data_IF_194903739482
#
_entry.id   IF_194903739482
#
_cell.length_a   1.000
_cell.length_b   1.000
_cell.length_c   1.000
_cell.angle_alpha   90.00
_cell.angle_beta   90.00
_cell.angle_gamma   90.00
#
_symmetry.space_group_name_H-M   'P 1'
#
loop_
_entity.id
_entity.type
_entity.pdbx_description
1 polymer ?
#
# COMPACT_ATOMS: atom_id res chain seq x y z
N UNK A 1 -17.15 -20.30 22.69
CA UNK A 1 -16.84 -19.60 21.44
C UNK A 1 -15.65 -18.39 22.10
N UNK A 2 -14.89 -18.07 21.13
CA UNK A 2 -13.63 -17.21 21.58
C UNK A 2 -14.35 -15.68 20.97
N UNK A 3 -14.34 -14.53 21.71
CA UNK A 3 -14.96 -13.06 21.10
C UNK A 3 -15.20 -13.01 19.26
N UNK A 4 -13.85 -13.34 18.96
CA UNK A 4 -13.70 -13.17 17.51
C UNK A 4 -14.33 -14.27 16.66
N UNK A 5 -14.41 -15.59 16.98
CA UNK A 5 -15.54 -16.56 16.13
C UNK A 5 -16.91 -16.17 16.89
N UNK A 6 -17.43 -15.45 17.44
CA UNK A 6 -18.82 -14.41 17.48
C UNK A 6 -18.78 -13.20 16.77
N UNK A 7 -17.82 -12.87 16.40
CA UNK A 7 -17.80 -11.61 15.60
C UNK A 7 -17.77 -12.37 13.93
N UNK A 8 -17.04 -12.71 13.71
CA UNK A 8 -16.70 -13.89 12.28
C UNK A 8 -18.12 -14.33 12.25
N UNK A 9 -18.75 -15.09 13.29
CA UNK A 9 -20.36 -15.65 13.09
C UNK A 9 -21.62 -14.58 12.14
N UNK A 10 -21.13 -13.22 12.94
CA UNK A 10 -21.76 -12.10 12.88
C UNK A 10 -21.74 -11.62 11.43
N UNK A 11 -20.52 -11.75 11.02
CA UNK A 11 -19.66 -11.26 9.40
C UNK A 11 -20.27 -12.27 8.27
N UNK A 12 -19.93 -13.59 8.71
CA UNK A 12 -20.39 -14.50 7.94
C UNK A 12 -21.90 -15.55 8.44
N UNK A 13 -22.94 -14.80 8.24
CA UNK A 13 -24.26 -15.61 8.73
C UNK A 13 -24.42 -16.65 7.54
N UNK A 14 -24.79 -18.05 8.34
CA UNK A 14 -25.15 -19.04 6.91
C UNK A 14 -23.79 -19.91 6.55
N UNK A 15 -22.31 -19.39 7.32
CA UNK A 15 -21.09 -20.03 6.84
C UNK A 15 -21.21 -21.41 7.82
N UNK A 16 -20.97 -22.22 7.72
CA UNK A 16 -20.46 -23.85 8.45
C UNK A 16 -19.00 -23.40 9.04
N UNK A 17 -19.22 -23.84 10.70
CA UNK A 17 -18.20 -23.49 11.73
C UNK A 17 -16.82 -24.38 11.26
N UNK A 18 -16.58 -25.05 10.64
CA UNK A 18 -15.47 -25.36 9.32
C UNK A 18 -14.87 -24.16 8.70
N UNK A 19 -15.75 -23.09 8.68
CA UNK A 19 -15.09 -21.83 7.57
C UNK A 19 -15.00 -20.71 8.49
N UNK A 20 -15.87 -20.71 9.60
CA UNK A 20 -16.14 -19.44 10.70
C UNK A 20 -14.80 -19.69 11.41
N UNK A 21 -14.53 -20.90 12.06
CA UNK A 21 -13.76 -21.35 13.17
C UNK A 21 -12.04 -21.01 12.47
N UNK A 22 -11.46 -21.46 11.34
CA UNK A 22 -10.18 -21.01 10.65
C UNK A 22 -9.81 -19.48 10.05
N UNK A 23 -11.18 -18.89 9.87
CA UNK A 23 -11.35 -17.67 9.70
C UNK A 23 -11.11 -16.61 11.29
N UNK A 24 -11.89 -16.99 12.11
CA UNK A 24 -11.25 -16.76 13.19
C UNK A 24 -9.56 -16.59 14.11
N UNK A 25 -9.44 -17.76 13.71
CA UNK A 25 -7.87 -18.32 14.19
C UNK A 25 -6.95 -17.37 13.00
N UNK A 26 -7.05 -17.11 11.97
CA UNK A 26 -6.05 -16.08 11.05
C UNK A 26 -6.41 -14.56 11.60
N UNK A 27 -8.01 -14.39 11.83
CA UNK A 27 -8.17 -13.25 12.63
C UNK A 27 -6.67 -12.64 13.73
N UNK A 28 -7.37 -13.71 14.93
CA UNK A 28 -5.96 -13.44 15.72
C UNK A 28 -4.69 -13.61 15.95
N UNK A 29 -4.85 -14.49 14.95
CA UNK A 29 -3.03 -14.50 14.44
C UNK A 29 -2.03 -13.04 13.95
N UNK A 30 -3.52 -11.98 13.51
CA UNK A 30 -2.95 -11.08 12.78
C UNK A 30 -2.87 -11.44 11.66
N UNK A 31 -3.04 -12.75 10.70
CA UNK A 31 -3.15 -13.22 9.45
C UNK A 31 -3.86 -12.23 8.30
N UNK A 32 -4.71 -12.34 9.23
CA UNK A 32 -6.00 -11.12 7.66
C UNK A 32 -6.57 -10.03 8.65
N UNK A 33 -7.48 -9.33 8.32
CA UNK A 33 -8.55 -8.57 8.94
C UNK A 33 -9.99 -8.77 8.55
N UNK A 34 -10.92 -8.22 9.24
CA UNK A 34 -12.35 -8.24 8.98
C UNK A 34 -12.71 -7.93 7.73
N UNK A 35 -11.79 -6.95 7.56
CA UNK A 35 -12.24 -6.10 6.11
C UNK A 35 -11.74 -6.94 4.95
N UNK A 36 -10.77 -7.94 4.98
CA UNK A 36 -10.47 -9.16 4.63
C UNK A 36 -11.49 -9.98 4.04
N UNK A 37 -12.25 -10.38 5.13
CA UNK A 37 -13.01 -10.96 5.43
C UNK A 37 -14.20 -10.26 4.50
N UNK A 38 -14.83 -9.14 4.70
CA UNK A 38 -15.68 -8.65 4.17
C UNK A 38 -15.91 -8.48 2.55
N UNK A 39 -14.87 -7.92 2.33
CA UNK A 39 -14.16 -8.09 0.70
C UNK A 39 -14.38 -9.37 -0.41
N UNK A 40 -13.78 -10.61 0.23
CA UNK A 40 -13.94 -11.55 -0.21
C UNK A 40 -15.66 -11.91 -0.25
N UNK A 41 -16.19 -11.94 0.80
CA UNK A 41 -17.66 -12.68 1.13
C UNK A 41 -18.43 -11.77 -0.12
N UNK A 42 -17.84 -10.64 -0.07
CA UNK A 42 -19.04 -9.68 -1.25
C UNK A 42 -18.27 -10.02 -2.73
N UNK A 43 -17.20 -10.37 -3.04
CA UNK A 43 -16.96 -10.46 -4.44
C UNK A 43 -16.91 -12.37 -4.43
N UNK A 44 -16.38 -13.31 -3.91
CA UNK A 44 -16.54 -14.40 -4.00
C UNK A 44 -17.91 -15.13 -3.92
N UNK A 45 -18.84 -14.91 -3.34
CA UNK A 45 -19.98 -14.66 -2.56
C UNK A 45 -20.43 -15.93 -1.56
N UNK A 46 -21.12 -16.79 -1.69
CA UNK A 46 -21.79 -17.62 -0.34
C UNK A 46 -21.46 -19.16 -1.94
N UNK A 47 -20.40 -19.26 -1.97
CA UNK A 47 -19.99 -20.78 -2.59
C UNK A 47 -19.59 -21.62 -1.39
N UNK A 48 -19.91 -22.38 -0.34
CA UNK A 48 -19.45 -23.63 -0.01
C UNK A 48 -18.58 -24.32 1.00
N UNK A 49 -17.19 -23.88 -0.05
CA UNK A 49 -16.22 -24.83 0.06
C UNK A 49 -15.04 -23.93 0.51
N UNK A 50 -14.46 -24.74 1.52
CA UNK A 50 -13.82 -24.04 2.65
C UNK A 50 -12.52 -23.74 1.99
N UNK A 51 -12.01 -24.39 1.62
CA UNK A 51 -10.65 -24.19 0.58
C UNK A 51 -10.67 -23.04 -0.01
N UNK A 52 -11.41 -22.93 -0.87
CA UNK A 52 -11.60 -21.80 -2.05
C UNK A 52 -11.95 -20.42 -1.22
N UNK A 53 -12.73 -20.48 0.16
CA UNK A 53 -13.08 -19.46 0.88
C UNK A 53 -11.58 -18.76 1.49
N UNK A 54 -11.11 -19.68 2.08
CA UNK A 54 -9.53 -19.42 2.97
C UNK A 54 -8.79 -18.65 2.02
N UNK A 55 -8.90 -19.84 0.56
CA UNK A 55 -7.52 -19.04 -0.52
C UNK A 55 -7.94 -17.86 -0.56
N UNK A 56 -8.83 -17.59 -0.97
CA UNK A 56 -9.58 -15.89 -1.48
C UNK A 56 -8.75 -14.78 -0.29
N UNK A 57 -9.12 -15.57 0.51
CA UNK A 57 -8.61 -14.37 2.26
C UNK A 57 -7.18 -14.36 1.98
N UNK A 58 -6.73 -15.70 2.01
CA UNK A 58 -4.91 -15.20 1.58
C UNK A 58 -4.40 -14.63 0.37
N UNK A 59 -5.35 -14.52 -0.27
CA UNK A 59 -4.82 -14.31 -1.70
C UNK A 59 -5.29 -12.55 -2.02
N UNK A 60 -6.05 -12.07 -1.36
CA UNK A 60 -6.93 -10.91 -1.02
C UNK A 60 -6.10 -10.18 -0.26
N UNK A 61 -5.27 -10.53 0.79
CA UNK A 61 -4.34 -10.10 1.58
C UNK A 61 -2.95 -10.07 0.75
N UNK A 62 -2.60 -10.94 0.20
CA UNK A 62 -1.33 -10.90 -0.44
C UNK A 62 -1.26 -9.69 -1.85
N UNK A 63 -2.42 -9.88 -2.24
CA UNK A 63 -2.81 -8.43 -3.08
C UNK A 63 -3.07 -6.98 -2.00
N UNK A 64 -2.80 -7.01 -1.09
CA UNK A 64 -2.82 -5.64 -0.25
C UNK A 64 -2.00 -5.50 0.30
N UNK A 65 -0.85 -6.59 0.95
CA UNK A 65 0.62 -6.38 0.89
C UNK A 65 1.43 -5.92 0.21
N UNK A 66 0.65 -6.48 -1.33
CA UNK A 66 1.71 -5.83 -2.77
C UNK A 66 1.54 -4.36 -3.11
N UNK A 67 0.63 -3.24 -2.14
CA UNK A 67 -0.09 -2.37 -2.44
C UNK A 67 -1.06 -2.31 -3.84
N UNK A 68 -1.71 -3.19 -3.79
CA UNK A 68 -2.88 -3.11 -4.62
C UNK A 68 -3.99 -2.98 -4.03
N UNK A 69 -4.81 -1.97 -4.91
CA UNK A 69 -5.90 -1.39 -4.79
C UNK A 69 -7.14 -2.53 -4.39
N UNK A 70 -7.12 -3.55 -3.88
CA UNK A 70 -8.34 -4.17 -3.74
C UNK A 70 -9.81 -3.56 -3.17
N UNK A 71 -9.56 -2.89 -2.16
CA UNK A 71 -10.77 -2.50 -1.75
C UNK A 71 -11.34 -1.23 -2.17
N UNK A 72 -10.56 -0.36 -2.94
CA UNK A 72 -11.06 0.59 -3.79
C UNK A 72 -11.76 -0.04 -4.81
N UNK A 73 -11.16 -0.91 -5.67
CA UNK A 73 -11.65 -1.51 -6.86
C UNK A 73 -12.83 -2.50 -6.96
N UNK A 74 -13.14 -3.03 -5.65
CA UNK A 74 -13.99 -3.63 -5.58
C UNK A 74 -15.31 -3.13 -5.21
N UNK A 75 -15.23 -1.71 -4.10
CA UNK A 75 -16.16 -0.75 -3.94
C UNK A 75 -16.50 0.10 -5.68
N UNK A 76 -15.53 0.73 -6.30
CA UNK A 76 -16.22 0.99 -8.02
C UNK A 76 -15.90 0.37 -8.62
N UNK A 77 -16.09 -1.17 -8.68
CA UNK A 77 -16.71 -2.00 -9.42
C UNK A 77 -18.79 -2.65 -8.81
N UNK A 78 -18.49 -2.70 -7.68
CA UNK A 78 -19.94 -2.56 -6.79
C UNK A 78 -20.54 -1.33 -7.66
N UNK A 79 -20.18 -0.17 -7.95
CA UNK A 79 -21.10 1.03 -8.01
C UNK A 79 -21.31 0.96 -9.56
N UNK A 80 -20.30 0.47 -10.36
CA UNK A 80 -20.18 0.36 -11.88
C UNK A 80 -21.25 -0.68 -12.18
N UNK A 81 -21.43 -1.66 -11.14
CA UNK A 81 -22.33 -2.67 -11.65
C UNK A 81 -21.28 -3.76 -12.32
N UNK A 82 -20.42 -3.51 -12.00
CA UNK A 82 -19.42 -4.99 -13.09
C UNK A 82 -18.72 -6.04 -12.22
N UNK A 83 -18.44 -7.07 -12.08
CA UNK A 83 -17.76 -8.15 -11.87
C UNK A 83 -16.09 -7.80 -11.70
N UNK A 84 -15.87 -8.78 -10.31
CA UNK A 84 -14.57 -8.74 -9.93
C UNK A 84 -14.05 -10.21 -10.05
N UNK A 85 -12.66 -10.51 -10.41
CA UNK A 85 -12.48 -12.39 -10.80
C UNK A 85 -11.12 -11.95 -9.64
N UNK A 86 -11.43 -12.44 -8.31
CA UNK A 86 -9.86 -12.47 -7.36
C UNK A 86 -8.82 -13.35 -7.86
N UNK A 87 -9.11 -13.91 -9.12
CA UNK A 87 -7.59 -14.41 -9.67
C UNK A 87 -6.59 -13.86 -10.79
N UNK A 88 -7.69 -12.62 -10.67
CA UNK A 88 -6.20 -11.60 -11.41
C UNK A 88 -5.13 -11.22 -10.91
N UNK A 89 -4.54 -11.15 -11.89
CA UNK A 89 -2.88 -10.99 -11.49
C UNK A 89 -2.74 -9.50 -10.86
N UNK A 90 -1.89 -8.94 -9.88
CA UNK A 90 -1.62 -7.40 -9.81
C UNK A 90 -1.58 -6.87 -10.83
N UNK A 91 -1.13 -6.50 -11.85
CA UNK A 91 -0.98 -5.73 -12.69
C UNK A 91 -2.36 -5.63 -13.69
N UNK A 92 -2.96 -7.08 -13.59
CA UNK A 92 -4.38 -6.70 -13.75
C UNK A 92 -5.92 -6.16 -12.91
N UNK A 93 -5.35 -6.09 -11.55
CA UNK A 93 -5.91 -5.24 -10.40
C UNK A 93 -5.65 -4.06 -10.56
N UNK A 94 -4.89 -3.41 -10.84
CA UNK A 94 -4.62 -2.07 -10.63
C UNK A 94 -4.81 -1.43 -12.47
N UNK A 95 -4.61 -2.20 -13.21
CA UNK A 95 -5.18 -1.95 -14.75
C UNK A 95 -6.98 -1.60 -14.50
N UNK A 96 -7.40 -2.60 -13.89
CA UNK A 96 -9.40 -2.43 -13.14
C UNK A 96 -9.64 -1.37 -13.22
N UNK A 97 -8.58 -1.15 -11.60
CA UNK A 97 -8.73 -0.05 -10.64
C UNK A 97 -8.67 1.12 -11.44
N UNK A 98 -7.86 1.13 -12.14
CA UNK A 98 -7.43 2.53 -12.88
C UNK A 98 -8.43 3.23 -14.04
N UNK A 99 -9.27 1.65 -14.97
CA UNK A 99 -10.38 1.83 -15.52
C UNK A 99 -11.87 2.44 -14.71
N UNK A 100 -11.75 1.80 -14.02
CA UNK A 100 -13.02 2.25 -12.86
C UNK A 100 -13.25 3.57 -12.36
N UNK A 101 -11.53 3.74 -11.99
CA UNK A 101 -11.55 5.29 -11.44
C UNK A 101 -11.97 5.99 -12.04
N UNK A 102 -11.83 5.77 -13.65
CA UNK A 102 -11.79 7.14 -14.35
C UNK A 102 -13.11 7.12 -15.01
N UNK A 103 -13.46 5.88 -15.18
CA UNK A 103 -15.24 5.60 -15.35
C UNK A 103 -15.82 6.28 -14.41
N UNK A 104 -15.89 6.60 -13.25
CA UNK A 104 -16.03 6.88 -11.76
C UNK A 104 -16.30 8.66 -11.84
N UNK A 105 -14.78 8.87 -12.33
CA UNK A 105 -14.83 9.98 -12.29
C UNK A 105 -15.88 10.74 -13.08
N UNK A 106 -15.37 9.98 -14.70
CA UNK A 106 -16.25 10.74 -15.85
C UNK A 106 -17.99 10.82 -15.54
N UNK A 107 -18.47 9.84 -15.25
CA UNK A 107 -19.60 9.80 -14.25
C UNK A 107 -19.83 11.33 -13.77
N UNK A 108 -18.92 11.40 -12.66
CA UNK A 108 -19.46 12.21 -11.96
C UNK A 108 -18.92 13.75 -12.59
N UNK A 109 -18.67 13.49 -13.60
CA UNK A 109 -18.44 15.18 -13.98
C UNK A 109 -20.01 15.35 -15.26
N UNK A 110 -20.50 14.16 -15.35
CA UNK A 110 -21.50 14.38 -16.18
C UNK A 110 -22.85 14.22 -15.49
N UNK A 111 -22.64 14.33 -14.16
CA UNK A 111 -23.84 14.14 -12.92
C UNK A 111 -23.76 15.64 -12.56
N UNK A 112 -25.01 16.45 -12.06
CA UNK A 112 -25.12 17.82 -11.39
C UNK A 112 -24.44 17.77 -10.68
N UNK A 113 -23.26 18.94 -10.46
CA UNK A 113 -22.73 19.29 -9.76
C UNK A 113 -22.90 19.13 -7.93
N UNK A 114 -22.99 18.21 -7.49
CA UNK A 114 -23.32 18.15 -5.76
C UNK A 114 -22.04 18.84 -4.79
N UNK A 115 -23.24 19.84 -4.12
CA UNK A 115 -22.16 20.26 -3.24
C UNK A 115 -22.34 20.23 -1.84
N UNK A 116 -21.10 19.45 -1.29
CA UNK A 116 -20.76 19.41 0.14
C UNK A 116 -21.00 20.07 1.36
N UNK A 117 -21.61 20.13 2.57
CA UNK A 117 -21.52 20.80 3.56
C UNK A 117 -20.76 20.21 4.27
N UNK A 118 -19.54 21.55 4.64
CA UNK A 118 -18.23 21.51 5.36
C UNK A 118 -18.34 22.45 6.00
N UNK A 119 -19.12 22.77 6.34
CA UNK A 119 -19.19 24.33 7.65
C UNK A 119 -18.14 23.78 9.50
N UNK A 120 -18.73 22.34 9.55
CA UNK A 120 -18.49 21.91 10.92
C UNK A 120 -16.63 21.33 10.48
N UNK A 121 -16.05 21.52 9.28
CA UNK A 121 -15.06 20.61 8.95
C UNK A 121 -14.26 22.20 8.99
N UNK A 122 -14.23 23.13 7.74
CA UNK A 122 -13.78 24.73 8.00
C UNK A 122 -13.83 25.07 9.16
N UNK A 123 -14.38 25.59 10.23
CA UNK A 123 -14.58 26.15 11.25
C UNK A 123 -13.41 25.37 12.09
N UNK A 124 -12.94 24.38 11.74
CA UNK A 124 -11.62 23.32 12.40
C UNK A 124 -10.15 23.74 12.20
N UNK A 125 -10.16 24.07 10.85
CA UNK A 125 -8.97 24.36 10.03
C UNK A 125 -8.61 26.37 10.48
N UNK A 126 -7.47 26.12 9.97
CA UNK A 126 -6.94 27.77 9.77
C UNK A 126 -7.53 28.35 9.12
N UNK A 127 -7.76 30.02 9.45
CA UNK A 127 -8.50 30.55 8.14
C UNK A 127 -7.75 30.89 7.03
N UNK A 128 -6.50 30.90 6.64
CA UNK A 128 -5.66 30.82 5.92
C UNK A 128 -4.43 30.01 5.50
N UNK A 129 -4.96 29.01 5.19
CA UNK A 129 -3.98 27.73 4.44
C UNK A 129 -3.34 27.67 3.03
N UNK A 130 -2.23 27.59 2.42
CA UNK A 130 -2.23 26.49 0.88
C UNK A 130 -2.71 25.61 0.51
N UNK A 131 -4.20 26.08 0.19
CA UNK A 131 -5.04 25.27 -0.22
C UNK A 131 -6.41 25.26 -0.03
N UNK A 132 -7.02 24.06 -0.24
CA UNK A 132 -9.07 24.87 -0.36
C UNK A 132 -9.59 23.11 0.34
N UNK A 133 -10.44 23.10 0.49
CA UNK A 133 -11.00 21.71 0.74
C UNK A 133 -12.07 21.60 -0.12
N UNK A 134 -12.01 20.71 -1.22
CA UNK A 134 -12.77 20.13 -2.31
C UNK A 134 -14.44 20.01 -2.02
N UNK A 135 -15.49 21.51 -2.40
CA UNK A 135 -16.66 21.60 -1.87
C UNK A 135 -17.74 20.59 -2.86
N UNK A 136 -17.51 20.28 -4.10
CA UNK A 136 -18.10 19.55 -4.93
C UNK A 136 -17.63 18.71 -5.83
N UNK A 137 -18.80 17.65 -5.77
CA UNK A 137 -18.34 16.43 -6.82
C UNK A 137 -17.87 16.69 -7.71
N UNK A 138 -17.94 17.33 -8.78
CA UNK A 138 -17.24 18.01 -9.51
C UNK A 138 -15.89 18.62 -9.48
N UNK A 139 -15.50 18.54 -8.44
CA UNK A 139 -13.97 19.22 -8.05
C UNK A 139 -13.19 17.74 -7.76
N UNK A 140 -13.91 17.21 -6.94
CA UNK A 140 -13.31 15.91 -6.65
C UNK A 140 -13.11 15.03 -7.74
N UNK A 141 -13.93 14.80 -8.93
CA UNK A 141 -13.85 14.26 -10.06
C UNK A 141 -12.45 14.89 -10.82
N UNK A 142 -12.60 16.35 -10.96
CA UNK A 142 -11.14 16.94 -11.20
C UNK A 142 -9.99 16.70 -10.75
N UNK A 143 -10.23 16.48 -9.37
CA UNK A 143 -8.92 16.18 -8.63
C UNK A 143 -8.43 14.60 -9.12
N UNK A 144 -9.65 14.10 -9.06
CA UNK A 144 -9.20 12.45 -9.50
C UNK A 144 -8.18 12.37 -11.16
N UNK A 145 -9.13 12.89 -11.55
CA UNK A 145 -8.26 13.00 -12.88
C UNK A 145 -6.79 13.72 -12.75
N UNK A 146 -6.44 14.59 -12.36
CA UNK A 146 -5.47 15.47 -12.11
C UNK A 146 -4.30 14.62 -11.69
N UNK A 147 -4.66 13.70 -10.06
CA UNK A 147 -3.35 13.36 -9.26
C UNK A 147 -3.59 12.11 -9.76
N UNK A 148 -4.38 11.22 -10.96
CA UNK A 148 -4.57 10.19 -10.87
C UNK A 148 -4.16 9.09 -9.82
N UNK A 149 -5.35 9.61 -8.93
CA UNK A 149 -5.75 8.21 -7.99
C UNK A 149 -7.13 8.96 -7.53
N UNK A 150 -8.35 7.85 -6.59
CA UNK A 150 -9.24 7.51 -6.78
C UNK A 150 -10.08 8.39 -5.25
N UNK A 151 -9.59 9.40 -5.72
CA UNK A 151 -10.54 10.85 -4.88
C UNK A 151 -12.06 10.57 -5.25
N UNK A 152 -12.62 10.21 -6.60
CA UNK A 152 -13.60 10.31 -7.05
C UNK A 152 -14.83 9.54 -5.86
N UNK A 153 -13.97 8.63 -5.31
CA UNK A 153 -14.65 6.94 -5.08
C UNK A 153 -14.84 7.40 -3.51
N UNK A 154 -14.74 9.13 -2.96
CA UNK A 154 -15.21 9.38 -1.40
C UNK A 154 -16.61 10.11 -1.63
N UNK A 155 -17.30 10.29 -2.82
CA UNK A 155 -18.47 11.01 -2.98
C UNK A 155 -19.22 10.93 -1.85
N UNK A 156 -19.66 9.69 -1.84
CA UNK A 156 -20.74 9.32 -0.97
C UNK A 156 -20.22 9.08 0.29
N UNK A 157 -18.99 8.91 0.88
CA UNK A 157 -18.34 8.82 2.33
C UNK A 157 -18.63 10.69 2.98
N UNK A 158 -17.81 11.48 1.66
CA UNK A 158 -18.55 13.39 2.20
C UNK A 158 -19.70 13.79 2.35
N UNK A 159 -20.73 12.79 1.39
CA UNK A 159 -22.19 13.09 1.67
C UNK A 159 -22.76 12.76 2.66
N UNK A 160 -22.36 11.58 3.09
CA UNK A 160 -22.55 10.83 4.67
C UNK A 160 -22.05 11.46 5.66
N UNK A 161 -21.09 12.76 5.88
CA UNK A 161 -20.34 13.73 6.73
C UNK A 161 -19.00 12.78 7.45
N UNK A 162 -18.83 11.55 6.70
CA UNK A 162 -18.00 10.82 7.51
C UNK A 162 -16.60 11.06 7.06
N UNK A 163 -15.97 11.87 5.37
CA UNK A 163 -14.93 12.28 5.98
C UNK A 163 -14.88 13.47 5.01
N UNK A 164 -13.82 14.36 4.78
CA UNK A 164 -14.14 15.49 4.20
C UNK A 164 -12.25 15.17 3.35
N UNK A 165 -12.65 16.12 2.25
CA UNK A 165 -11.31 15.97 1.51
C UNK A 165 -10.72 17.36 1.06
N UNK A 166 -8.98 17.89 1.42
CA UNK A 166 -8.73 19.06 1.51
C UNK A 166 -7.71 18.54 0.06
N UNK A 167 -7.04 19.85 -0.31
CA UNK A 167 -6.18 20.00 -1.42
C UNK A 167 -4.71 20.86 -0.60
N UNK A 168 -3.53 20.32 -0.02
CA UNK A 168 -2.26 20.85 0.22
C UNK A 168 -1.32 21.42 -0.79
N UNK A 169 -1.12 22.07 -0.64
CA UNK A 169 0.21 22.63 -1.41
C UNK A 169 1.88 22.69 -0.43
N UNK A 170 2.65 21.97 -0.32
CA UNK A 170 3.54 22.20 0.28
C UNK A 170 4.94 22.14 -0.47
N UNK A 171 5.67 22.74 -0.98
CA UNK A 171 6.86 22.82 -1.75
C UNK A 171 6.38 23.48 -3.10
N UNK A 172 5.61 23.69 -3.45
CA UNK A 172 4.84 23.74 -4.54
C UNK A 172 4.35 22.78 -5.26
N UNK A 173 4.41 21.34 -4.48
CA UNK A 173 3.72 19.84 -5.04
C UNK A 173 2.14 19.89 -4.31
N UNK A 174 1.00 19.42 -4.94
CA UNK A 174 0.18 18.99 -4.63
C UNK A 174 -0.15 17.83 -4.11
N UNK A 175 -0.73 17.86 -2.82
CA UNK A 175 -1.16 17.05 -1.87
C UNK A 175 -2.71 16.72 -2.17
N UNK A 176 -3.30 15.58 -1.79
CA UNK A 176 -4.96 15.40 -1.30
C UNK A 176 -4.66 14.89 0.09
N UNK A 177 -5.10 15.28 0.70
CA UNK A 177 -5.72 14.78 1.88
C UNK A 177 -6.95 14.39 2.84
N UNK A 178 -7.56 13.33 3.05
CA UNK A 178 -8.35 13.21 3.68
C UNK A 178 -8.24 13.09 5.34
N UNK A 179 -9.44 14.27 5.81
CA UNK A 179 -9.90 14.73 7.06
C UNK A 179 -11.10 13.68 7.85
N UNK A 180 -11.35 13.46 8.95
CA UNK A 180 -12.24 12.74 9.48
C UNK A 180 -12.25 13.24 10.62
N UNK A 181 -13.49 13.56 11.37
CA UNK A 181 -14.24 14.07 12.34
C UNK A 181 -14.59 12.91 13.23
N UNK A 182 -13.91 12.57 14.61
CA UNK A 182 -14.13 11.97 15.50
C UNK A 182 -15.69 11.56 16.49
N UNK A 183 -16.07 10.75 16.71
CA UNK A 183 -17.32 10.72 17.37
C UNK A 183 -17.04 12.10 18.97
N UNK A 184 -16.63 12.90 19.09
CA UNK A 184 -16.12 13.94 20.01
C UNK A 184 -16.11 14.89 18.86
N UNK A 185 -16.19 15.43 17.53
CA UNK A 185 -16.11 16.27 17.14
C UNK A 185 -14.49 16.89 16.74
N UNK A 186 -13.52 15.73 17.14
CA UNK A 186 -12.24 16.35 16.84
C UNK A 186 -11.94 15.70 15.56
N UNK A 187 -11.11 16.94 14.77
CA UNK A 187 -11.08 17.08 13.47
C UNK A 187 -9.49 16.55 13.31
N UNK A 188 -8.95 15.49 12.42
CA UNK A 188 -7.71 15.44 11.90
C UNK A 188 -7.77 14.36 10.61
N UNK A 189 -6.10 14.36 10.88
CA UNK A 189 -5.90 14.12 8.87
C UNK A 189 -5.46 12.34 9.43
N UNK A 190 -6.47 11.63 8.40
CA UNK A 190 -6.22 10.50 8.17
C UNK A 190 -5.32 9.51 7.39
N UNK A 191 -4.85 10.30 5.99
CA UNK A 191 -4.50 9.97 4.90
C UNK A 191 -3.85 11.25 3.96
N UNK A 192 -2.74 11.48 3.60
CA UNK A 192 -2.15 12.09 2.41
C UNK A 192 -1.95 11.54 1.19
N UNK A 193 -2.16 11.75 0.35
CA UNK A 193 -2.02 11.27 -0.95
C UNK A 193 -1.23 12.61 -2.16
N UNK A 194 0.31 12.00 -2.55
CA UNK A 194 0.21 13.22 -3.86
C UNK A 194 -0.10 12.40 -5.05
N UNK A 195 0.44 12.70 -6.11
CA UNK A 195 0.14 12.17 -7.32
C UNK A 195 0.38 10.81 -7.73
N UNK A 196 -0.14 10.27 -8.42
CA UNK A 196 -0.31 8.52 -8.81
C UNK A 196 -0.43 7.56 -6.83
N UNK A 197 -1.27 8.46 -6.08
CA UNK A 197 -0.81 7.57 -4.75
C UNK A 197 0.09 7.37 -4.11
N UNK A 198 1.18 8.26 -5.02
CA UNK A 198 2.56 8.40 -3.67
C UNK A 198 2.20 8.91 -2.25
N UNK A 199 2.95 8.37 -1.31
CA UNK A 199 3.30 8.98 0.00
C UNK A 199 3.61 10.15 0.06
N UNK A 200 3.33 11.29 0.99
CA UNK A 200 4.58 12.49 0.65
C UNK A 200 5.76 11.58 2.20
N UNK A 201 6.98 12.30 1.99
CA UNK A 201 7.55 11.76 2.63
C UNK A 201 7.49 12.36 4.43
N UNK A 202 8.07 12.00 5.31
CA UNK A 202 7.96 12.49 6.77
C UNK A 202 7.83 14.22 7.24
N UNK A 203 9.00 14.87 6.16
CA UNK A 203 9.50 15.72 6.56
C UNK A 203 7.87 16.69 6.11
N UNK A 204 7.29 16.67 4.60
CA UNK A 204 6.45 16.58 3.86
C UNK A 204 5.36 16.71 4.97
N UNK A 205 4.92 15.44 5.35
CA UNK A 205 3.54 14.88 6.01
C UNK A 205 3.82 15.73 7.47
N UNK A 206 4.67 15.86 8.56
CA UNK A 206 4.51 16.81 9.39
C UNK A 206 4.53 18.15 8.80
N UNK A 207 4.91 18.94 8.07
CA UNK A 207 4.47 20.20 7.54
C UNK A 207 2.95 20.31 6.97
N UNK A 208 2.24 19.17 6.33
CA UNK A 208 1.11 19.03 5.83
C UNK A 208 0.02 19.33 7.35
N UNK A 209 0.11 18.53 8.70
CA UNK A 209 0.18 18.68 9.31
C UNK A 209 -0.34 19.80 10.26
N UNK A 210 1.36 20.46 10.31
CA UNK A 210 1.56 21.93 10.83
C UNK A 210 0.83 23.19 10.54
N UNK A 211 0.69 23.05 8.75
CA UNK A 211 -0.28 23.76 7.70
C UNK A 211 -1.66 23.68 8.10
N UNK A 212 -2.21 22.72 8.62
CA UNK A 212 -3.88 22.43 8.63
C UNK A 212 -4.21 22.80 10.07
N UNK A 213 -3.08 22.64 11.09
CA UNK A 213 -3.04 22.29 12.27
C UNK A 213 -4.21 21.27 13.01
N UNK A 214 -4.13 20.59 12.32
CA UNK A 214 -4.78 19.17 12.38
C UNK A 214 -3.90 18.16 13.25
N UNK A 215 -3.70 17.05 14.23
CA UNK A 215 -3.23 15.74 14.77
C UNK A 215 -3.29 14.97 13.61
N UNK A 216 -2.36 14.23 13.21
CA UNK A 216 -2.74 13.02 12.49
C UNK A 216 -3.25 11.83 13.67
N UNK A 217 -4.08 11.25 12.82
CA UNK A 217 -4.66 9.92 13.53
C UNK A 217 -4.37 8.69 12.83
N UNK A 218 -3.74 8.10 13.62
CA UNK A 218 -3.64 6.91 13.07
C UNK A 218 -5.16 6.10 12.68
N UNK A 219 -5.23 5.59 11.35
CA UNK A 219 -6.22 4.88 10.82
C UNK A 219 -7.02 4.00 11.84
N UNK A 220 -7.87 3.89 12.11
CA UNK A 220 -9.09 2.96 13.16
C UNK A 220 -8.57 1.78 12.63
N UNK A 221 -8.45 1.30 11.49
CA UNK A 221 -8.37 0.21 10.60
C UNK A 221 -6.82 0.29 10.03
N UNK A 222 -5.80 -0.33 10.43
CA UNK A 222 -4.41 0.25 10.45
C UNK A 222 -4.47 -1.03 9.33
N UNK A 223 -4.30 -0.34 7.97
CA UNK A 223 -3.56 -0.80 6.98
C UNK A 223 -1.82 -1.09 7.41
N UNK A 224 -1.44 -1.96 7.87
CA UNK A 224 -0.30 -1.98 8.63
C UNK A 224 0.84 -1.03 7.72
N UNK A 225 0.69 0.24 7.64
CA UNK A 225 1.91 1.09 7.14
C UNK A 225 2.94 0.30 8.01
N UNK A 226 4.06 -0.08 7.64
CA UNK A 226 4.91 -0.81 7.79
C UNK A 226 5.73 0.51 8.72
N UNK A 227 5.66 0.17 9.97
CA UNK A 227 6.48 0.95 11.07
C UNK A 227 7.65 1.43 11.09
N UNK A 228 8.61 2.02 10.10
CA UNK A 228 9.66 1.96 9.40
C UNK A 228 10.78 1.64 10.94
N UNK A 229 10.54 2.27 11.59
CA UNK A 229 11.51 2.32 13.05
C UNK A 229 11.62 0.89 13.61
N UNK A 230 10.28 0.65 13.85
CA UNK A 230 10.03 -1.03 14.23
C UNK A 230 10.62 -2.10 13.33
N UNK A 231 10.28 -1.92 11.96
CA UNK A 231 10.86 -2.46 11.06
C UNK A 231 12.12 -2.93 11.12
N UNK A 232 12.44 -1.46 10.78
CA UNK A 232 14.10 -1.91 11.83
C UNK A 232 14.52 -2.19 12.21
N UNK A 233 14.27 -2.10 13.82
CA UNK A 233 14.17 -3.29 14.96
C UNK A 233 13.82 -4.58 15.05
N UNK A 234 13.22 -4.92 14.30
CA UNK A 234 12.75 -6.01 14.27
C UNK A 234 13.30 -6.87 13.14
N UNK A 235 14.11 -6.25 12.24
CA UNK A 235 15.32 -6.83 10.79
C UNK A 235 16.40 -7.02 12.09
N UNK A 236 16.91 -6.09 12.92
CA UNK A 236 18.08 -6.21 13.32
C UNK A 236 17.73 -7.03 14.48
N UNK A 237 16.93 -7.43 15.40
CA UNK A 237 16.66 -7.90 16.34
C UNK A 237 16.36 -10.16 15.32
N UNK A 238 16.09 -9.71 14.44
CA UNK A 238 16.11 -11.13 13.44
C UNK A 238 17.86 -11.65 13.13
N UNK A 239 18.22 -10.41 12.36
CA UNK A 239 19.95 -10.56 12.27
C UNK A 239 20.43 -10.93 13.45
N UNK A 240 20.09 -10.06 14.65
CA UNK A 240 20.83 -10.60 15.99
C UNK A 240 20.77 -11.77 16.57
N UNK A 241 19.35 -12.53 15.81
CA UNK A 241 18.99 -14.05 16.31
C UNK A 241 19.59 -15.03 15.22
N UNK A 242 20.08 -14.86 14.30
CA UNK A 242 21.00 -15.58 13.08
C UNK A 242 22.22 -15.71 13.10
N UNK A 243 22.72 -14.37 13.82
CA UNK A 243 24.36 -14.62 14.07
C UNK A 243 24.96 -15.40 14.88
N UNK A 244 24.27 -16.30 15.96
CA UNK A 244 24.71 -17.31 16.49
C UNK A 244 25.36 -18.77 15.37
N UNK A 245 23.95 -18.85 14.78
CA UNK A 245 24.05 -19.92 13.88
C UNK A 245 25.21 -19.81 13.04
N UNK A 246 24.82 -18.62 12.18
CA UNK A 246 25.80 -18.01 10.91
C UNK A 246 27.49 -18.60 11.39
N UNK A 247 27.69 -18.21 12.70
CA UNK A 247 29.02 -18.60 13.09
C UNK A 247 29.55 -19.46 13.73
N UNK A 248 28.12 -20.52 14.07
CA UNK A 248 28.86 -21.82 14.07
C UNK A 248 28.76 -22.81 12.83
N UNK A 249 28.50 -21.83 11.64
CA UNK A 249 28.79 -22.82 10.31
C UNK A 249 29.81 -22.00 9.72
N UNK A 250 30.52 -21.45 10.95
CA UNK A 250 31.92 -20.38 9.84
C UNK A 250 31.44 -19.63 9.12
N UNK A 251 30.32 -19.37 8.62
CA UNK A 251 30.33 -17.74 7.56
C UNK A 251 30.69 -16.80 8.23
N UNK A 252 31.89 -16.02 7.35
CA UNK A 252 32.51 -14.73 8.16
C UNK A 252 31.67 -13.51 7.23
N UNK A 253 30.67 -13.66 6.32
CA UNK A 253 30.10 -12.68 5.85
C UNK A 253 29.26 -13.00 4.78
N UNK A 254 27.68 -12.09 4.89
CA UNK A 254 26.95 -12.39 3.70
C UNK A 254 26.69 -11.04 3.04
N UNK A 255 26.72 -11.04 1.81
CA UNK A 255 26.75 -10.40 0.93
C UNK A 255 25.22 -10.44 0.24
N UNK A 256 24.70 -9.52 -0.12
CA UNK A 256 23.13 -9.40 -0.65
C UNK A 256 22.87 -8.37 -1.42
N UNK A 257 22.63 -8.57 -2.81
CA UNK A 257 22.40 -7.34 -4.23
C UNK A 257 20.86 -7.21 -4.21
N UNK A 258 20.24 -6.13 -4.66
CA UNK A 258 18.45 -6.06 -5.08
C UNK A 258 18.78 -4.93 -6.21
N UNK A 259 18.02 -5.32 -6.26
CA UNK A 259 17.69 -4.57 -7.91
C UNK A 259 16.29 -4.46 -8.46
N UNK A 260 15.44 -3.17 -7.78
CA UNK A 260 14.15 -2.67 -8.33
C UNK A 260 13.78 -2.45 -9.78
N UNK A 261 15.35 -2.37 -10.41
CA UNK A 261 14.84 -2.28 -11.85
C UNK A 261 14.10 -2.86 -12.73
N UNK A 262 12.83 -3.01 -13.54
CA UNK A 262 11.90 -3.52 -14.90
C UNK A 262 10.64 -3.59 -13.81
N UNK A 263 9.78 -5.03 -14.00
CA UNK A 263 8.59 -4.76 -13.66
C UNK A 263 7.99 -5.59 -12.16
N UNK A 264 9.30 -6.23 -11.87
CA UNK A 264 9.12 -7.32 -10.65
C UNK A 264 10.35 -7.30 -9.35
N UNK A 265 10.86 -6.37 -9.26
CA UNK A 265 12.06 -6.20 -8.66
C UNK A 265 12.31 -7.04 -7.68
N UNK A 266 14.11 -7.43 -7.85
CA UNK A 266 13.82 -8.88 -6.87
C UNK A 266 15.41 -8.36 -5.97
N UNK A 267 15.28 -8.99 -4.69
CA UNK A 267 16.32 -9.37 -3.84
C UNK A 267 16.98 -10.17 -4.30
N UNK A 268 18.28 -10.33 -4.38
CA UNK A 268 18.80 -11.49 -5.36
C UNK A 268 19.23 -12.34 -4.63
N UNK A 269 19.79 -13.65 -4.70
CA UNK A 269 20.06 -14.80 -3.31
C UNK A 269 21.06 -14.44 -2.66
N UNK A 270 21.31 -14.59 -1.63
CA UNK A 270 22.32 -13.96 -0.92
C UNK A 270 23.91 -15.12 -0.97
N UNK A 271 24.90 -13.92 -1.37
CA UNK A 271 26.11 -14.78 -1.56
C UNK A 271 26.81 -14.88 0.39
N UNK A 272 27.42 -16.34 0.23
CA UNK A 272 27.87 -16.33 1.57
C UNK A 272 29.44 -16.40 1.19
N UNK A 273 30.05 -15.96 2.72
CA UNK A 273 31.33 -16.47 2.47
C UNK A 273 31.79 -17.10 3.44
N UNK A 274 33.06 -17.98 3.14
CA UNK A 274 33.73 -18.60 4.22
C UNK A 274 35.24 -18.27 3.65
N UNK A 275 36.33 -17.53 4.31
CA UNK A 275 36.99 -16.55 4.29
C UNK A 275 37.22 -16.37 2.47
N UNK A 276 38.05 -16.65 2.14
CA UNK A 276 38.08 -16.19 0.57
C UNK A 276 36.74 -16.97 -0.25
N UNK A 277 36.07 -17.74 -0.01
CA UNK A 277 35.46 -18.77 -0.23
C UNK A 277 34.09 -18.59 -0.65
N UNK A 278 33.15 -18.00 -1.55
CA UNK A 278 31.62 -18.01 -1.86
C UNK A 278 31.29 -19.57 -2.07
N UNK A 279 30.13 -19.90 -0.76
CA UNK A 279 29.57 -20.74 -0.24
C UNK A 279 28.02 -20.98 -1.72
N UNK A 280 27.42 -21.43 -2.12
CA UNK A 280 26.38 -21.75 -2.51
C UNK A 280 25.34 -22.02 -1.26
N UNK A 281 24.07 -20.88 -0.99
CA UNK A 281 23.11 -21.43 -0.28
C UNK A 281 22.52 -22.96 0.05
N UNK A 282 22.23 -23.35 -1.10
CA UNK A 282 22.11 -24.79 -0.99
C UNK A 282 23.45 -25.48 -0.33
N UNK A 283 24.28 -25.14 -0.09
CA UNK A 283 25.63 -26.27 0.52
C UNK A 283 25.63 -25.84 1.90
N UNK A 284 24.80 -24.55 2.38
CA UNK A 284 24.93 -24.64 3.64
C UNK A 284 23.66 -24.91 4.64
N UNK A 285 23.50 -25.89 5.46
CA UNK A 285 23.29 -27.30 5.98
C UNK A 285 22.44 -26.08 7.03
N UNK A 286 22.90 -25.26 7.63
CA UNK A 286 22.01 -24.57 9.03
C UNK A 286 21.21 -23.53 8.17
N UNK A 287 21.11 -23.14 7.08
CA UNK A 287 20.09 -22.05 5.97
C UNK A 287 18.12 -23.02 6.62
N UNK A 288 18.44 -24.17 6.00
CA UNK A 288 17.45 -25.10 6.72
C UNK A 288 17.13 -25.34 7.64
N UNK A 289 17.84 -25.09 8.77
CA UNK A 289 17.40 -24.84 10.55
C UNK A 289 16.78 -24.29 10.55
N UNK A 290 15.53 -24.67 11.61
CA UNK A 290 14.87 -24.00 12.33
C UNK A 290 15.66 -23.17 13.42
N UNK A 291 14.82 -21.93 13.22
CA UNK A 291 15.60 -21.40 14.50
C UNK A 291 14.74 -21.37 15.76
N UNK A 292 15.11 -22.03 17.19
CA UNK A 292 13.80 -22.34 18.04
C UNK A 292 13.29 -20.91 18.26
N UNK A 293 12.22 -21.19 18.92
CA UNK A 293 10.81 -20.14 19.12
C UNK A 293 10.33 -19.42 18.04
N UNK A 294 10.73 -19.50 16.37
CA UNK A 294 10.42 -18.82 15.67
C UNK A 294 9.59 -19.64 14.83
N UNK A 295 10.07 -20.98 14.62
CA UNK A 295 8.97 -21.68 13.63
C UNK A 295 9.09 -21.82 12.08
N UNK A 296 10.61 -20.79 12.12
CA UNK A 296 11.17 -20.48 10.65
C UNK A 296 12.67 -20.67 10.76
N UNK A 297 12.78 -20.85 9.38
CA UNK A 297 14.35 -21.29 9.21
C UNK A 297 15.45 -19.89 9.20
N UNK A 298 16.59 -20.42 9.36
CA UNK A 298 17.63 -19.39 8.94
C UNK A 298 17.61 -18.81 7.88
N UNK A 299 17.36 -18.91 6.93
CA UNK A 299 17.13 -18.53 5.60
C UNK A 299 15.82 -17.71 5.24
N UNK A 300 14.87 -18.65 5.45
CA UNK A 300 13.54 -17.45 5.99
C UNK A 300 13.42 -16.45 6.65
N UNK A 301 14.17 -16.16 8.01
CA UNK A 301 14.64 -14.95 8.88
C UNK A 301 15.53 -14.06 7.98
N UNK A 302 16.90 -14.38 7.49
CA UNK A 302 17.46 -13.81 6.72
C UNK A 302 16.73 -12.64 5.93
N UNK A 303 16.03 -13.40 4.63
CA UNK A 303 15.40 -12.90 3.77
C UNK A 303 14.15 -12.02 4.20
N UNK A 304 13.35 -12.26 5.15
CA UNK A 304 12.64 -11.43 6.35
C UNK A 304 13.09 -10.22 6.71
N UNK A 305 14.33 -10.39 7.06
CA UNK A 305 15.14 -9.29 7.96
C UNK A 305 15.38 -7.72 6.63
N UNK A 306 15.96 -8.44 5.75
CA UNK A 306 16.51 -8.04 4.01
C UNK A 306 15.30 -7.35 4.04
N UNK A 307 14.22 -8.32 3.68
CA UNK A 307 12.80 -7.44 3.03
C UNK A 307 12.01 -6.02 4.30
N UNK A 308 12.00 -6.75 5.59
CA UNK A 308 11.91 -5.58 6.86
C UNK A 308 13.22 -4.58 7.09
N UNK A 309 13.92 -4.45 6.38
CA UNK A 309 14.94 -3.49 6.75
C UNK A 309 15.13 -2.54 5.41
N UNK A 310 14.13 -2.88 4.15
CA UNK A 310 14.09 -2.29 3.06
C UNK A 310 13.10 -1.45 2.91
N UNK A 311 12.08 -1.76 3.85
CA UNK A 311 10.37 -1.38 3.99
C UNK A 311 10.63 -0.38 4.83
N UNK A 312 11.73 -0.55 5.64
CA UNK A 312 12.31 0.88 7.04
C UNK A 312 12.95 1.78 6.43
N UNK A 313 13.42 1.63 5.38
CA UNK A 313 13.95 2.73 4.66
C UNK A 313 13.32 3.72 4.00
N UNK A 314 12.60 3.45 3.86
CA UNK A 314 10.54 4.24 3.28
C UNK A 314 11.14 4.72 1.92
N UNK A 315 12.31 3.94 1.22
CA UNK A 315 13.03 4.38 0.17
C UNK A 315 11.71 3.28 -1.56
N UNK A 316 11.07 4.25 -2.15
CA UNK A 316 10.36 3.14 -3.35
C UNK A 316 11.86 2.69 -4.16
N UNK A 317 11.96 1.78 -3.76
CA UNK A 317 13.44 0.62 -4.09
C UNK A 317 12.72 -0.21 -5.38
N UNK A 318 11.45 -0.12 -6.01
CA UNK A 318 10.95 -1.31 -6.69
C UNK A 318 10.30 -0.38 -7.54
N UNK A 319 9.08 0.71 -7.69
CA UNK A 319 8.86 1.26 -8.56
C UNK A 319 9.33 2.34 -9.42
N UNK A 320 8.44 3.07 -10.24
CA UNK A 320 9.04 3.97 -11.24
C UNK A 320 9.91 3.44 -11.74
N UNK A 321 11.46 4.17 -11.29
CA UNK A 321 12.77 3.85 -12.36
C UNK A 321 13.37 3.06 -10.91
N UNK A 322 13.37 2.25 -10.26
CA UNK A 322 13.33 1.46 -9.18
C UNK A 322 14.42 1.97 -8.60
N UNK A 323 15.29 1.27 -7.60
CA UNK A 323 16.33 1.57 -6.82
C UNK A 323 17.11 0.33 -6.55
N UNK A 324 18.15 0.67 -6.19
CA UNK A 324 19.40 -0.64 -6.03
C UNK A 324 20.13 -0.62 -5.33
N UNK A 325 20.93 -1.64 -4.94
CA UNK A 325 22.05 -1.49 -3.64
C UNK A 325 22.34 -2.85 -2.88
N UNK A 326 22.93 -2.67 -2.12
CA UNK A 326 23.64 -3.86 -1.29
C UNK A 326 23.49 -4.12 0.36
N UNK A 327 23.19 -5.17 0.85
CA UNK A 327 23.48 -5.43 2.23
C UNK A 327 24.75 -6.26 2.35
N UNK A 328 25.60 -5.61 3.29
CA UNK A 328 26.54 -6.34 4.29
C UNK A 328 26.79 -6.99 5.42
N UNK A 329 26.62 -8.22 5.69
CA UNK A 329 26.95 -8.43 7.10
C UNK A 329 28.05 -9.07 7.45
N UNK A 330 28.76 -8.48 8.66
CA UNK A 330 30.24 -9.17 8.59
C UNK A 330 29.69 -10.00 10.21
N UNK A 331 29.54 -11.71 9.96
CA UNK A 331 29.32 -12.36 10.84
C UNK A 331 30.08 -12.20 12.59
N UNK A 332 31.76 -11.93 12.29
CA UNK A 332 31.84 -12.22 13.61
C UNK A 332 32.15 -11.06 14.11
N UNK A 333 32.05 -9.38 13.54
CA UNK A 333 31.57 -8.27 14.38
C UNK A 333 30.03 -8.41 14.84
N UNK A 334 29.26 -8.76 13.84
CA UNK A 334 27.63 -8.36 14.26
C UNK A 334 27.80 -6.93 13.43
N UNK A 335 28.40 -6.59 12.30
CA UNK A 335 28.44 -5.18 11.63
C UNK A 335 27.65 -5.27 10.33
N UNK A 336 26.46 -4.44 10.20
CA UNK A 336 25.64 -4.27 9.13
C UNK A 336 25.52 -2.92 8.46
N UNK A 337 25.92 -3.28 6.92
CA UNK A 337 25.88 -2.46 6.02
C UNK A 337 24.78 -1.92 5.24
N UNK A 338 24.01 -1.09 5.29
CA UNK A 338 23.26 -1.40 3.69
C UNK A 338 23.20 0.27 2.80
N UNK A 339 23.46 -0.22 1.55
CA UNK A 339 23.54 1.41 0.58
C UNK A 339 22.23 0.87 0.13
N UNK A 340 21.45 1.39 -0.05
CA UNK A 340 20.17 1.74 -0.83
C UNK A 340 19.91 3.12 -1.70
N UNK A 341 19.96 3.06 -3.07
CA UNK A 341 20.08 4.04 -3.72
C UNK A 341 18.67 4.31 -4.59
N UNK A 342 18.77 5.02 -5.59
CA UNK A 342 17.09 5.14 -6.52
C UNK A 342 17.78 5.50 -7.72
N UNK A 343 16.94 5.20 -8.58
CA UNK A 343 17.43 5.72 -9.86
C UNK A 343 16.32 6.82 -10.22
N UNK A 344 16.50 7.66 -11.28
CA UNK A 344 15.83 8.90 -11.74
C UNK A 344 15.85 8.94 -13.16
N UNK A 345 14.90 8.63 -13.83
CA UNK A 345 14.78 9.29 -15.16
C UNK A 345 13.82 10.42 -15.52
N UNK A 346 14.53 12.07 -15.92
CA UNK A 346 13.87 12.59 -16.73
C UNK A 346 13.94 13.14 -18.07
N UNK A 347 13.05 13.13 -18.71
CA UNK A 347 12.96 13.26 -20.15
C UNK A 347 12.04 14.60 -20.53
N UNK A 348 12.43 15.27 -21.62
CA UNK A 348 11.99 16.48 -22.35
C UNK A 348 11.36 16.49 -23.84
N UNK A 349 10.60 17.04 -23.86
CA UNK A 349 10.53 17.15 -25.17
C UNK A 349 10.75 18.55 -25.87
N UNK A 350 11.99 18.23 -26.54
CA UNK A 350 12.32 19.57 -27.58
C UNK A 350 12.48 20.23 -28.82
N UNK A 351 11.13 19.24 -29.20
CA UNK A 351 10.51 19.28 -30.23
C UNK A 351 9.42 18.54 -30.89
N UNK A 352 8.12 19.28 -30.68
CA UNK A 352 7.15 19.12 -31.19
C UNK A 352 6.19 19.51 -32.01
N UNK A 353 5.94 19.37 -33.23
CA UNK A 353 4.90 19.51 -34.24
C UNK A 353 3.91 18.87 -34.71
N UNK A 354 2.59 19.44 -35.15
CA UNK A 354 1.32 19.07 -35.84
C UNK A 354 0.87 19.48 -36.84
N UNK A 355 1.02 18.56 -37.81
CA UNK A 355 0.80 19.41 -39.17
C UNK A 355 -0.40 18.71 -39.73
N UNK A 356 -1.81 19.81 -39.85
CA UNK A 356 -2.92 19.20 -40.72
C UNK A 356 -2.34 19.57 -41.87
N UNK A 357 -3.17 18.19 -42.72
CA UNK A 357 -2.77 18.16 -44.45
C UNK A 357 -3.81 18.20 -45.26
N UNK A 358 -5.46 18.63 -44.23
CA UNK A 358 -6.25 18.83 -45.21
C UNK A 358 -6.98 19.94 -44.69
N UNK A 359 -7.06 21.25 -45.67
CA UNK A 359 -7.41 22.48 -45.83
C UNK A 359 -8.99 22.18 -45.53
N UNK A 360 -9.99 22.71 -44.73
CA UNK A 360 -11.32 23.00 -44.95
C UNK A 360 -11.84 23.55 -46.38
N UNK A 361 -12.54 22.35 -47.21
CA UNK A 361 -13.00 23.16 -48.48
C UNK A 361 -14.18 23.83 -48.61
N UNK A 362 -14.21 25.21 -48.48
CA UNK A 362 -15.09 26.07 -48.60
C UNK A 362 -16.34 25.72 -49.37
N UNK A 363 -17.76 25.63 -48.72
CA UNK A 363 -17.96 25.48 -49.35
C UNK A 363 -18.56 26.56 -50.22
N UNK A 364 -18.61 26.25 -51.62
CA UNK A 364 -19.49 27.02 -52.75
C UNK A 364 -20.55 27.20 -52.46
N UNK A 365 -21.40 27.81 -52.11
CA UNK A 365 -22.61 28.04 -52.28
C UNK A 365 -23.37 27.48 -53.43
#
# INVERSE_FOLDING_TARGET
>A
MSRTEREIAKLLPGYPANITKPVADLIDRGVIDQNTVVTVREVAGRKGERHRFLYHLLLVEGLRKQGVPVDDTVMMAREAGRKVNLHWSPARWRDEHNRLARWATLKKLAEAAVTYDLADVEAKLPDRWPGYLIRSSRRLGMEGLRQRHCVASYDARIRLGSCAIAVVFVDRQRYTVELRTDKKGDLSVVQIKGRFNRAPTSDVQQRILEVLGLPWQEPVFAFHRPNPERNRQDALDTLRQVLPILRAARIDRIHVYFDGSGDSGMIEEPSFYQGKAIIKPDEIEVLNVEVPGTGQSTRELLDKAFEQYLDSTNVDWYNNDGGFGEFTLDVATGHFEAEVNTRYTESSCEHAEAIELEEPREQVA
#
